data_IF_033842005409
#
_entry.id   IF_033842005409
#
_cell.length_a   1.000
_cell.length_b   1.000
_cell.length_c   1.000
_cell.angle_alpha   90.00
_cell.angle_beta   90.00
_cell.angle_gamma   90.00
#
_symmetry.space_group_name_H-M   'P 1'
#
loop_
_entity.id
_entity.type
_entity.pdbx_description
1 polymer ?
#
# COMPACT_ATOMS: atom_id res chain seq x y z
N UNK A 1 14.75 1.96 -2.34
CA UNK A 1 15.13 1.32 -3.80
C UNK A 1 14.04 0.97 -4.37
N UNK A 2 12.78 1.90 -4.22
CA UNK A 2 11.48 1.95 -5.26
C UNK A 2 10.77 0.42 -5.33
N UNK A 3 11.32 -0.77 -5.08
CA UNK A 3 11.07 -1.85 -5.14
C UNK A 3 9.48 -2.19 -4.95
N UNK A 4 8.93 -1.24 -3.97
CA UNK A 4 7.55 -1.80 -3.82
C UNK A 4 7.00 -0.23 -3.49
N UNK A 5 5.51 -0.16 -4.43
CA UNK A 5 4.54 0.71 -4.25
C UNK A 5 3.59 0.72 -2.91
N UNK A 6 3.18 1.72 -2.41
CA UNK A 6 1.75 1.34 -1.22
C UNK A 6 0.85 2.44 -1.81
N UNK A 7 -0.19 1.91 -2.02
CA UNK A 7 -1.56 2.13 -1.99
C UNK A 7 -2.67 2.46 -1.03
N UNK A 8 -3.00 3.31 -0.30
CA UNK A 8 -4.47 3.39 0.22
C UNK A 8 -5.88 3.09 -0.55
N UNK A 9 -6.36 2.04 -0.17
CA UNK A 9 -7.70 1.86 -0.46
C UNK A 9 -8.32 1.86 0.29
N UNK A 10 -9.56 3.29 0.06
CA UNK A 10 -10.36 3.83 0.68
C UNK A 10 -11.81 2.73 0.84
N UNK A 11 -11.78 2.19 -0.40
CA UNK A 11 -13.36 1.22 -0.26
C UNK A 11 -13.22 0.42 0.83
N UNK A 12 -12.06 -0.83 0.38
CA UNK A 12 -11.71 -1.79 1.08
C UNK A 12 -11.29 -1.42 2.16
N UNK A 13 -10.41 -0.47 2.87
CA UNK A 13 -10.08 -0.29 4.38
C UNK A 13 -8.78 -1.24 4.16
N UNK A 14 -7.78 -0.95 3.80
CA UNK A 14 -7.13 -1.47 3.32
C UNK A 14 -6.04 -0.36 2.48
N UNK A 15 -4.21 -1.20 3.19
CA UNK A 15 -3.24 -0.83 2.07
C UNK A 15 -2.74 -1.67 1.17
N UNK A 16 -2.66 -2.06 0.41
CA UNK A 16 -1.82 -2.66 -0.68
C UNK A 16 -0.57 -2.43 -1.22
N UNK A 17 0.63 -3.77 -0.67
CA UNK A 17 2.11 -3.35 -1.06
C UNK A 17 1.97 -3.99 -2.23
N UNK A 18 2.91 -3.32 -3.51
CA UNK A 18 2.66 -3.53 -4.97
C UNK A 18 3.97 -3.76 -5.11
N UNK A 19 4.48 -5.20 -5.71
CA UNK A 19 5.77 -5.41 -6.40
C UNK A 19 6.00 -4.66 -7.89
N UNK A 20 6.84 -3.76 -7.78
CA UNK A 20 7.00 -2.90 -9.17
C UNK A 20 7.07 -3.75 -10.06
N UNK A 21 8.13 -4.27 -9.77
CA UNK A 21 8.71 -4.85 -11.48
C UNK A 21 7.61 -6.15 -11.09
N UNK A 22 6.68 -6.62 -10.65
CA UNK A 22 5.82 -7.83 -11.49
C UNK A 22 3.89 -7.17 -11.68
N UNK A 23 3.97 -6.58 -10.78
CA UNK A 23 2.59 -5.04 -10.77
C UNK A 23 1.71 -6.27 -10.37
N UNK A 24 2.24 -6.58 -9.27
CA UNK A 24 1.28 -7.63 -8.55
C UNK A 24 1.65 -7.21 -7.00
N UNK A 25 0.05 -7.32 -6.57
CA UNK A 25 0.33 -6.92 -4.94
C UNK A 25 0.76 -8.20 -4.50
N UNK A 26 1.68 -7.32 -3.74
CA UNK A 26 1.98 -9.00 -2.83
C UNK A 26 1.60 -9.21 -1.53
N UNK A 27 1.42 -8.09 -0.95
CA UNK A 27 0.52 -7.85 0.55
C UNK A 27 -0.70 -7.16 0.72
N UNK A 28 -1.73 -7.22 1.24
CA UNK A 28 -3.08 -6.31 1.60
C UNK A 28 -2.55 -6.24 3.28
N UNK A 29 -3.00 -4.47 4.05
CA UNK A 29 -2.87 -4.46 4.83
C UNK A 29 -4.13 -4.12 5.43
N UNK A 30 -4.95 -4.80 6.75
CA UNK A 30 -6.43 -4.07 6.61
C UNK A 30 -5.82 -2.97 7.67
N UNK A 31 -6.70 -2.00 7.57
CA UNK A 31 -6.45 -0.53 8.67
C UNK A 31 -8.09 -0.09 9.08
N UNK A 32 -8.01 1.16 9.57
CA UNK A 32 -8.78 1.65 9.38
C UNK A 32 -10.28 2.41 8.11
N UNK A 33 -11.21 2.81 8.86
CA UNK A 33 -12.16 3.32 7.60
C UNK A 33 -11.51 4.05 6.79
N UNK A 34 -11.62 4.05 5.43
CA UNK A 34 -11.19 5.17 4.58
C UNK A 34 -9.89 5.56 4.52
N UNK A 35 -8.93 5.05 3.95
CA UNK A 35 -7.11 5.08 4.22
C UNK A 35 -7.04 6.25 3.18
N UNK A 36 -7.00 7.30 3.32
CA UNK A 36 -6.80 8.49 2.49
C UNK A 36 -4.73 8.85 1.53
N UNK A 37 -4.32 8.42 3.11
CA UNK A 37 -2.64 8.50 2.72
C UNK A 37 -1.85 7.66 3.05
N UNK A 38 -0.61 7.97 2.69
CA UNK A 38 0.25 6.79 2.79
C UNK A 38 1.71 7.70 3.66
N UNK A 39 2.29 7.87 4.67
CA UNK A 39 3.20 8.01 4.86
C UNK A 39 4.35 7.33 5.00
N UNK A 40 5.79 7.64 4.34
CA UNK A 40 6.86 6.39 4.18
C UNK A 40 8.32 6.68 4.94
N UNK A 41 8.22 6.30 6.53
CA UNK A 41 9.62 7.41 7.07
C UNK A 41 10.90 6.61 6.13
N UNK A 42 12.02 7.52 5.76
CA UNK A 42 13.20 6.80 5.90
C UNK A 42 13.42 6.12 6.75
N UNK A 43 14.44 4.84 6.23
CA UNK A 43 15.03 4.06 7.58
C UNK A 43 16.44 4.95 7.48
#
# INVERSE_FOLDING_TARGET
DEKYLLTANGVSNDVSVIDVASLKVVKSIPVGAFPWGVVVAPQ
#
